data_IF_892077287360
#
_entry.id   IF_892077287360
#
_cell.length_a   1.000
_cell.length_b   1.000
_cell.length_c   1.000
_cell.angle_alpha   90.00
_cell.angle_beta   90.00
_cell.angle_gamma   90.00
#
_symmetry.space_group_name_H-M   'P 1'
#
loop_
_entity.id
_entity.type
_entity.pdbx_description
1 polymer ?
#
# COMPACT_ATOMS: atom_id res chain seq x y z
N UNK A 1 -16.77 -89.98 -49.20
CA UNK A 1 -15.02 -89.31 -48.44
C UNK A 1 -15.83 -88.42 -47.55
N UNK A 2 -15.60 -88.84 -46.11
CA UNK A 2 -15.85 -87.67 -44.83
C UNK A 2 -14.75 -86.87 -44.21
N UNK A 3 -14.61 -85.96 -44.41
CA UNK A 3 -13.55 -84.78 -43.98
C UNK A 3 -14.08 -84.52 -42.32
N UNK A 4 -13.66 -84.79 -41.41
CA UNK A 4 -14.25 -83.97 -39.84
C UNK A 4 -13.82 -82.97 -39.69
N UNK A 5 -14.40 -81.71 -39.33
CA UNK A 5 -13.94 -80.54 -38.45
C UNK A 5 -13.86 -80.43 -37.46
N UNK A 6 -12.82 -80.03 -36.25
CA UNK A 6 -12.81 -80.21 -35.18
C UNK A 6 -13.08 -78.99 -34.36
N UNK A 7 -13.70 -79.08 -33.10
CA UNK A 7 -14.02 -77.41 -32.88
C UNK A 7 -13.05 -77.06 -32.17
N UNK A 8 -12.96 -75.36 -32.45
CA UNK A 8 -11.73 -74.60 -31.47
C UNK A 8 -12.00 -73.90 -31.03
N UNK A 9 -12.43 -74.07 -29.49
CA UNK A 9 -12.40 -73.69 -28.19
C UNK A 9 -12.30 -71.83 -28.43
N UNK A 10 -12.64 -71.38 -28.00
CA UNK A 10 -12.49 -69.61 -28.44
C UNK A 10 -12.91 -69.45 -26.90
N UNK A 11 -11.45 -68.91 -26.34
CA UNK A 11 -10.89 -68.50 -25.00
C UNK A 11 -11.19 -67.15 -24.98
N UNK A 12 -12.68 -66.50 -24.16
CA UNK A 12 -12.44 -65.48 -24.18
C UNK A 12 -11.85 -64.69 -22.92
N UNK A 13 -11.24 -63.98 -23.20
CA UNK A 13 -10.26 -63.16 -22.13
C UNK A 13 -10.85 -61.95 -21.93
N UNK A 14 -11.47 -61.84 -20.71
CA UNK A 14 -11.78 -61.15 -19.61
C UNK A 14 -11.26 -59.96 -19.18
N UNK A 15 -11.12 -59.05 -20.15
CA UNK A 15 -9.89 -57.55 -19.29
C UNK A 15 -10.69 -57.24 -18.58
N UNK A 16 -10.52 -56.92 -16.98
CA UNK A 16 -10.73 -56.36 -16.42
C UNK A 16 -10.16 -54.82 -16.22
N UNK A 17 -10.65 -53.64 -16.56
CA UNK A 17 -10.59 -52.33 -16.81
C UNK A 17 -10.09 -52.08 -15.01
N UNK A 18 -9.60 -52.19 -13.94
CA UNK A 18 -9.30 -51.82 -12.89
C UNK A 18 -9.21 -50.01 -13.14
N UNK A 19 -10.50 -49.68 -12.67
CA UNK A 19 -10.55 -48.23 -12.97
C UNK A 19 -9.51 -47.47 -11.90
N UNK A 20 -8.82 -46.69 -11.85
CA UNK A 20 -7.70 -46.14 -11.27
C UNK A 20 -8.23 -44.54 -11.14
N UNK A 21 -8.93 -44.32 -9.95
CA UNK A 21 -9.89 -43.14 -9.30
C UNK A 21 -8.71 -42.58 -8.73
N UNK A 22 -7.83 -41.54 -10.00
CA UNK A 22 -6.81 -40.58 -9.25
C UNK A 22 -7.71 -39.89 -8.37
N UNK A 23 -7.60 -40.24 -6.78
CA UNK A 23 -7.88 -39.15 -5.83
C UNK A 23 -6.79 -37.89 -6.02
N UNK A 24 -6.93 -37.03 -6.75
CA UNK A 24 -6.35 -35.70 -6.52
C UNK A 24 -6.46 -34.91 -4.89
N UNK A 25 -5.43 -35.54 -4.67
CA UNK A 25 -5.47 -34.78 -3.10
C UNK A 25 -5.41 -33.34 -3.19
N UNK A 26 -6.36 -32.96 -3.12
CA UNK A 26 -7.01 -31.04 -2.80
C UNK A 26 -6.03 -31.11 -1.60
N UNK A 27 -4.89 -30.03 -1.62
CA UNK A 27 -4.43 -29.94 -0.49
C UNK A 27 -4.80 -29.05 0.27
N UNK A 28 -5.58 -29.12 1.24
CA UNK A 28 -6.40 -28.30 2.48
C UNK A 28 -5.48 -26.97 2.39
N UNK A 29 -5.58 -26.20 1.40
CA UNK A 29 -5.00 -24.59 2.00
C UNK A 29 -5.41 -24.26 3.32
N UNK A 30 -6.03 -25.07 4.43
CA UNK A 30 -6.56 -24.49 5.41
C UNK A 30 -6.12 -24.20 6.91
N UNK A 31 -4.33 -24.99 6.39
CA UNK A 31 -3.75 -24.56 7.73
C UNK A 31 -2.13 -24.67 7.69
N UNK A 32 -2.58 -23.23 6.84
CA UNK A 32 -0.78 -22.42 7.22
C UNK A 32 -1.16 -21.84 8.65
N UNK A 33 -0.05 -22.87 9.40
CA UNK A 33 -0.16 -22.01 10.90
C UNK A 33 0.56 -20.94 11.14
N UNK A 34 -0.58 -20.22 12.10
CA UNK A 34 0.18 -18.56 12.42
C UNK A 34 0.95 -18.60 13.30
N UNK A 35 1.63 -19.72 13.69
CA UNK A 35 3.41 -19.88 14.20
C UNK A 35 4.46 -20.02 13.08
N UNK A 36 4.37 -19.00 11.99
CA UNK A 36 5.35 -19.09 10.94
C UNK A 36 6.41 -17.82 11.50
N UNK A 37 7.18 -18.67 10.90
CA UNK A 37 9.09 -18.07 11.78
C UNK A 37 8.70 -16.76 11.32
N UNK A 38 8.83 -15.71 12.41
CA UNK A 38 9.16 -14.40 12.32
C UNK A 38 10.53 -14.26 12.54
N UNK A 39 11.17 -13.10 11.60
CA UNK A 39 12.56 -13.22 11.31
C UNK A 39 13.15 -12.42 13.16
N UNK A 40 14.28 -13.21 13.54
CA UNK A 40 15.52 -12.32 14.74
C UNK A 40 14.73 -10.88 14.65
N UNK A 41 14.68 -9.97 15.38
CA UNK A 41 14.08 -8.53 15.17
C UNK A 41 13.18 -7.96 14.53
N UNK A 42 12.45 -8.83 14.17
CA UNK A 42 10.75 -8.25 13.63
C UNK A 42 10.02 -8.96 14.90
N UNK A 43 8.82 -7.58 14.49
CA UNK A 43 7.45 -7.80 15.56
C UNK A 43 6.34 -8.36 14.76
N UNK A 44 5.82 -8.83 15.18
CA UNK A 44 4.50 -9.03 14.25
C UNK A 44 3.00 -8.86 15.02
N UNK A 45 3.04 -8.08 15.29
CA UNK A 45 1.08 -7.84 15.61
C UNK A 45 0.37 -8.95 15.18
N UNK A 46 -0.24 -9.47 16.77
CA UNK A 46 -1.67 -10.49 16.79
C UNK A 46 -2.75 -10.01 15.57
N UNK A 47 -2.79 -10.64 14.93
CA UNK A 47 -3.94 -11.13 13.56
C UNK A 47 -5.57 -10.35 14.86
N UNK A 48 -5.37 -10.94 16.10
CA UNK A 48 -6.55 -10.91 17.07
C UNK A 48 -7.39 -9.34 17.08
N UNK A 49 -5.74 -8.55 17.12
CA UNK A 49 -6.13 -6.62 16.97
C UNK A 49 -6.80 -6.60 15.65
N UNK A 50 -6.93 -6.75 14.58
CA UNK A 50 -7.68 -6.63 13.74
C UNK A 50 -8.83 -6.68 13.21
N UNK A 51 -9.13 -7.71 14.46
CA UNK A 51 -10.90 -8.18 14.32
C UNK A 51 -11.51 -7.34 14.75
N UNK A 52 -12.94 -7.25 14.35
CA UNK A 52 -14.52 -6.49 14.34
C UNK A 52 -14.26 -4.97 13.93
N UNK A 53 -12.99 -4.21 12.93
CA UNK A 53 -13.01 -3.00 12.60
C UNK A 53 -14.11 -2.62 11.44
N UNK A 54 -14.23 -1.83 12.30
CA UNK A 54 -15.78 -1.05 11.40
C UNK A 54 -15.15 -0.83 9.92
N UNK A 55 -16.32 -0.89 9.12
CA UNK A 55 -15.92 -0.44 7.74
C UNK A 55 -14.74 -0.88 7.26
N UNK A 56 -14.08 -1.97 7.64
CA UNK A 56 -13.30 -2.37 7.00
C UNK A 56 -13.49 -4.03 6.93
N UNK A 57 -14.19 -5.08 6.07
CA UNK A 57 -14.48 -6.21 6.27
C UNK A 57 -13.67 -7.58 5.10
N UNK A 58 -12.79 -6.47 4.62
CA UNK A 58 -11.95 -7.12 3.24
C UNK A 58 -10.78 -8.17 3.97
N UNK A 59 -10.47 -9.17 3.89
CA UNK A 59 -9.34 -10.72 3.95
C UNK A 59 -8.19 -10.33 3.62
N UNK A 60 -7.32 -10.32 4.89
CA UNK A 60 -5.68 -10.32 4.37
C UNK A 60 -4.91 -10.85 3.27
N UNK A 61 -4.30 -10.37 2.31
CA UNK A 61 -3.37 -10.93 1.57
C UNK A 61 -1.92 -10.76 1.70
N UNK A 62 -1.02 -11.51 1.89
CA UNK A 62 0.31 -11.24 2.27
C UNK A 62 1.28 -11.73 1.58
N UNK A 63 2.43 -10.99 1.17
CA UNK A 63 3.65 -11.79 0.64
C UNK A 63 5.01 -11.81 1.09
N UNK A 64 6.08 -12.28 0.56
CA UNK A 64 7.30 -12.25 1.71
C UNK A 64 8.22 -11.19 0.81
N UNK A 65 8.41 -10.32 1.18
CA UNK A 65 9.90 -9.36 0.54
C UNK A 65 10.46 -9.73 1.43
N UNK A 66 11.81 -9.82 1.03
CA UNK A 66 13.30 -10.08 1.80
C UNK A 66 12.91 -10.74 3.21
N UNK A 67 11.87 -11.81 3.10
CA UNK A 67 12.09 -11.98 4.19
C UNK A 67 11.24 -11.59 5.28
N UNK A 68 10.59 -10.84 5.02
CA UNK A 68 9.39 -9.76 5.69
C UNK A 68 7.84 -9.88 5.13
N UNK A 69 7.18 -10.11 5.96
CA UNK A 69 5.91 -10.25 5.71
C UNK A 69 5.11 -9.07 5.25
N UNK A 70 4.61 -8.65 4.34
CA UNK A 70 4.19 -7.69 4.12
C UNK A 70 2.39 -7.74 3.41
N UNK A 71 1.50 -7.32 4.21
CA UNK A 71 0.34 -7.31 4.17
C UNK A 71 -0.13 -6.52 2.87
N UNK A 72 -1.23 -6.66 2.01
CA UNK A 72 -2.02 -5.92 1.00
C UNK A 72 -3.69 -6.26 0.94
N UNK A 73 -4.40 -5.16 0.61
CA UNK A 73 -5.54 -5.41 0.14
C UNK A 73 -5.47 -5.84 -1.15
N UNK A 74 -6.35 -6.74 -1.31
CA UNK A 74 -6.25 -7.38 -2.77
C UNK A 74 -7.98 -7.20 -3.30
N UNK A 75 -8.39 -6.24 -4.22
CA UNK A 75 -9.98 -6.04 -4.45
C UNK A 75 -10.66 -6.00 -5.59
N UNK A 76 -11.40 -6.61 -6.09
CA UNK A 76 -11.86 -6.19 -7.66
C UNK A 76 -11.51 -7.06 -8.25
N UNK A 77 -12.15 -6.61 -9.50
CA UNK A 77 -11.39 -8.09 -10.89
C UNK A 77 -10.58 -6.80 -11.83
N UNK A 78 -10.54 -5.48 -11.54
CA UNK A 78 -9.81 -4.35 -12.68
C UNK A 78 -10.17 -4.13 -13.59
N UNK A 79 -11.17 -4.31 -14.07
CA UNK A 79 -11.27 -3.63 -15.80
C UNK A 79 -10.76 -2.21 -16.36
N UNK A 80 -11.25 -1.31 -14.98
CA UNK A 80 -10.92 -0.18 -15.12
C UNK A 80 -9.37 0.24 -14.88
N UNK A 81 -8.80 -0.76 -14.40
CA UNK A 81 -7.27 -0.72 -14.35
C UNK A 81 -7.16 -1.18 -13.03
N UNK A 82 -6.31 -0.51 -12.26
CA UNK A 82 -5.61 -0.49 -10.44
C UNK A 82 -5.03 0.34 -9.89
N UNK A 83 -6.14 0.41 -8.74
CA UNK A 83 -5.69 2.13 -7.64
C UNK A 83 -4.71 1.00 -6.95
N UNK A 84 -3.76 1.66 -6.75
CA UNK A 84 -2.52 1.55 -5.57
C UNK A 84 -2.55 2.59 -4.47
N UNK A 85 -2.98 2.29 -3.19
CA UNK A 85 -3.51 3.09 -2.40
C UNK A 85 -2.39 3.06 -1.15
N UNK A 86 -1.36 4.33 -1.21
CA UNK A 86 -0.41 4.30 -0.26
C UNK A 86 -0.47 5.09 0.94
N UNK A 87 -0.60 4.48 2.01
CA UNK A 87 -1.17 5.57 2.88
C UNK A 87 0.54 5.57 3.89
N UNK A 88 -0.13 7.50 4.99
CA UNK A 88 1.75 7.91 5.55
C UNK A 88 1.77 6.96 6.97
N UNK A 89 2.65 8.06 7.98
CA UNK A 89 2.58 7.56 9.12
C UNK A 89 1.77 8.14 9.72
N UNK A 90 1.15 7.93 10.94
CA UNK A 90 1.38 6.71 11.55
C UNK A 90 -0.08 5.95 10.61
N UNK A 91 -0.70 5.77 9.79
CA UNK A 91 -1.90 5.05 9.05
C UNK A 91 -1.12 3.68 8.84
N UNK A 92 -2.34 3.09 7.98
CA UNK A 92 -1.98 1.89 7.15
C UNK A 92 -3.45 1.87 6.78
N UNK A 93 -3.60 0.77 5.29
CA UNK A 93 -4.66 0.57 4.52
C UNK A 93 -6.23 1.19 5.14
N UNK A 94 -6.05 0.55 6.51
CA UNK A 94 -7.55 1.52 6.92
C UNK A 94 -7.48 2.59 6.67
N UNK A 95 -6.83 3.61 6.10
CA UNK A 95 -7.27 5.04 5.87
C UNK A 95 -8.08 5.29 4.69
N UNK A 96 -8.51 3.75 3.82
CA UNK A 96 -8.99 4.48 2.46
C UNK A 96 -10.23 3.32 2.78
N UNK A 97 -10.98 2.95 3.76
CA UNK A 97 -11.93 2.07 3.66
C UNK A 97 -13.02 2.91 3.57
N UNK A 98 -13.31 4.03 4.07
CA UNK A 98 -14.56 4.66 3.22
C UNK A 98 -14.45 5.51 1.38
N UNK A 99 -13.29 5.12 1.10
CA UNK A 99 -13.07 5.39 -0.55
C UNK A 99 -13.59 4.26 -0.80
N UNK A 100 -12.58 2.83 -0.72
CA UNK A 100 -12.49 1.78 -1.51
C UNK A 100 -14.00 1.20 -2.44
N UNK A 101 -15.13 1.72 -1.49
CA UNK A 101 -16.26 0.96 -2.40
C UNK A 101 -16.56 1.81 -3.54
N UNK A 102 -15.98 2.88 -3.19
CA UNK A 102 -16.71 3.52 -4.61
C UNK A 102 -15.71 3.14 -5.79
N UNK A 103 -14.64 2.84 -5.41
CA UNK A 103 -13.30 2.46 -6.29
C UNK A 103 -13.98 1.09 -7.04
N UNK A 104 -14.13 0.53 -6.07
CA UNK A 104 -14.85 -1.05 -6.71
C UNK A 104 -16.30 -0.87 -7.50
N UNK A 105 -17.27 -0.11 -7.19
CA UNK A 105 -18.24 0.16 -7.98
C UNK A 105 -17.75 0.82 -9.34
N UNK A 106 -16.70 1.12 -9.50
CA UNK A 106 -16.20 1.73 -10.75
C UNK A 106 -15.09 0.85 -11.75
N UNK A 107 -15.26 -0.22 -11.28
CA UNK A 107 -14.63 -1.16 -11.78
C UNK A 107 -12.72 -1.35 -11.76
N UNK A 108 -12.54 -0.65 -10.64
CA UNK A 108 -10.99 -0.46 -10.15
C UNK A 108 -10.56 -1.74 -9.51
N UNK A 109 -9.47 -2.69 -9.45
CA UNK A 109 -8.92 -3.48 -8.51
C UNK A 109 -7.85 -2.59 -7.89
N UNK A 110 -8.21 -3.09 -6.05
CA UNK A 110 -7.63 -2.32 -5.60
C UNK A 110 -6.38 -2.81 -4.59
N UNK A 111 -5.24 -2.19 -4.79
CA UNK A 111 -4.32 -2.84 -4.15
C UNK A 111 -3.84 -1.50 -2.91
N UNK A 112 -4.18 -1.97 -2.05
CA UNK A 112 -3.51 -1.15 -1.00
C UNK A 112 -2.52 -1.81 0.59
N UNK A 113 -1.53 -1.89 0.05
CA UNK A 113 -0.84 -2.10 1.33
C UNK A 113 -0.32 -1.68 2.60
N UNK A 114 0.20 -2.45 3.46
CA UNK A 114 0.31 -1.59 4.78
C UNK A 114 2.06 -1.76 4.52
N UNK A 115 2.80 -0.55 4.89
CA UNK A 115 4.25 -0.29 4.69
C UNK A 115 4.87 -1.44 6.04
N UNK A 116 6.00 -1.70 5.72
CA UNK A 116 6.48 -2.36 6.91
C UNK A 116 6.97 -1.49 7.89
N UNK A 117 6.26 -2.09 9.16
CA UNK A 117 6.53 -1.01 10.03
C UNK A 117 5.13 -0.70 10.69
N UNK A 118 3.99 -0.59 9.54
CA UNK A 118 2.70 -0.20 9.63
C UNK A 118 1.35 -1.27 9.73
N UNK A 119 0.64 -1.00 10.02
CA UNK A 119 -0.74 -2.24 9.78
C UNK A 119 -0.68 -3.79 9.92
N UNK A 120 -1.11 -4.44 9.10
CA UNK A 120 -0.91 -5.62 9.20
C UNK A 120 0.76 -6.38 9.07
N UNK A 121 1.75 -5.62 8.57
CA UNK A 121 2.67 -5.96 7.98
C UNK A 121 3.71 -5.88 9.14
N UNK A 122 4.85 -6.67 8.85
CA UNK A 122 6.00 -7.10 9.73
C UNK A 122 6.77 -5.80 9.96
N UNK A 123 7.36 -5.77 11.23
CA UNK A 123 7.45 -4.47 11.96
C UNK A 123 9.32 -5.21 12.55
N UNK A 124 9.76 -4.11 12.10
CA UNK A 124 11.67 -4.38 12.02
C UNK A 124 11.52 -3.48 13.58
N UNK A 125 12.40 -4.19 14.09
CA UNK A 125 12.48 -3.61 15.87
C UNK A 125 13.28 -2.94 15.73
N UNK A 126 14.34 -2.96 15.03
CA UNK A 126 15.69 -1.44 14.46
C UNK A 126 15.52 -0.82 14.06
N UNK A 127 15.05 0.74 14.46
CA UNK A 127 14.94 1.80 13.91
C UNK A 127 15.91 2.17 12.35
N UNK A 128 17.04 1.89 12.48
CA UNK A 128 18.20 2.49 10.87
C UNK A 128 17.77 1.30 10.32
N UNK A 129 16.44 -0.34 10.32
CA UNK A 129 16.42 -0.15 8.95
C UNK A 129 15.79 0.60 8.33
N UNK A 130 14.72 1.55 8.70
CA UNK A 130 13.86 2.23 8.16
C UNK A 130 14.63 3.63 7.24
N UNK A 131 14.34 3.10 6.11
CA UNK A 131 14.57 4.40 5.36
C UNK A 131 14.01 4.70 4.21
N UNK A 132 13.99 5.71 3.57
CA UNK A 132 12.87 5.79 2.63
C UNK A 132 13.20 4.28 0.86
N UNK A 133 14.57 4.43 1.16
CA UNK A 133 15.00 3.43 0.02
C UNK A 133 14.67 2.14 0.32
N UNK A 134 14.72 1.32 1.62
CA UNK A 134 14.17 0.18 1.74
C UNK A 134 12.62 0.36 1.60
N UNK A 135 11.93 1.29 1.64
CA UNK A 135 10.25 1.64 1.77
C UNK A 135 10.07 0.87 0.33
N UNK A 136 10.53 2.51 -0.60
CA UNK A 136 10.50 1.73 -2.14
C UNK A 136 11.32 0.50 -2.84
N UNK A 137 12.10 0.00 -2.49
CA UNK A 137 12.44 -1.22 -2.46
C UNK A 137 11.39 -2.16 -2.47
N UNK A 138 10.69 -2.11 -1.25
CA UNK A 138 9.60 -3.01 -0.86
C UNK A 138 8.61 -2.99 -1.66
N UNK A 139 7.97 -1.66 -1.94
CA UNK A 139 7.14 -1.54 -2.80
C UNK A 139 7.17 -1.48 -4.73
N UNK A 140 8.35 -1.07 -4.90
CA UNK A 140 8.82 -1.66 -6.50
C UNK A 140 8.86 -3.49 -6.41
N UNK A 141 9.44 -4.20 -5.40
CA UNK A 141 8.98 -5.62 -5.57
C UNK A 141 7.94 -6.20 -5.30
N UNK A 142 6.99 -5.44 -4.18
CA UNK A 142 5.37 -5.58 -4.31
C UNK A 142 4.54 -5.42 -5.70
N UNK A 143 5.08 -4.16 -6.30
CA UNK A 143 4.06 -3.96 -8.14
C UNK A 143 5.00 -4.74 -8.86
N UNK A 144 6.43 -5.62 -9.04
CA UNK A 144 6.65 -6.29 -9.54
C UNK A 144 5.95 -7.26 -9.47
N UNK A 145 5.72 -7.81 -8.34
CA UNK A 145 5.44 -9.67 -7.62
C UNK A 145 4.03 -9.92 -8.14
N UNK A 146 3.46 -8.52 -8.02
CA UNK A 146 2.11 -8.76 -8.62
C UNK A 146 1.67 -8.52 -10.09
N UNK A 147 2.73 -7.98 -10.55
CA UNK A 147 2.44 -7.94 -12.66
C UNK A 147 1.79 -6.34 -12.59
N UNK A 148 1.75 -5.62 -11.73
CA UNK A 148 0.61 -4.20 -11.40
C UNK A 148 1.08 -3.51 -13.04
N UNK A 149 -0.16 -3.00 -13.69
CA UNK A 149 0.24 -2.04 -14.50
C UNK A 149 -0.92 -1.37 -14.69
N UNK A 150 -1.07 -0.25 -15.89
CA UNK A 150 -2.07 0.78 -15.45
C UNK A 150 -2.58 1.39 -14.58
N UNK A 151 -1.10 1.65 -13.64
CA UNK A 151 -1.64 2.06 -11.91
C UNK A 151 -1.91 3.29 -12.19
N UNK A 152 -3.09 3.42 -11.58
CA UNK A 152 -3.38 4.96 -10.55
C UNK A 152 -2.88 4.86 -9.02
N UNK A 153 -1.95 5.31 -8.73
CA UNK A 153 -1.59 5.78 -7.68
C UNK A 153 -1.92 6.48 -6.93
N UNK A 154 -2.52 6.66 -5.45
CA UNK A 154 -2.88 7.49 -4.42
C UNK A 154 -1.67 7.28 -3.48
N UNK A 155 -1.75 8.76 -3.44
CA UNK A 155 -0.24 8.73 -2.14
C UNK A 155 -0.67 10.42 -1.35
N UNK A 156 -0.29 9.88 -0.36
CA UNK A 156 -0.68 10.91 1.22
C UNK A 156 0.71 10.75 2.12
N UNK A 157 0.82 11.77 2.91
CA UNK A 157 1.75 11.92 4.13
C UNK A 157 3.27 11.00 2.85
N UNK A 158 3.75 10.45 3.91
CA UNK A 158 4.62 9.09 3.61
C UNK A 158 4.94 8.33 2.01
N UNK A 159 3.73 8.04 1.77
CA UNK A 159 3.14 7.39 0.67
C UNK A 159 3.49 8.47 -0.63
N UNK A 160 3.42 10.10 -0.80
CA UNK A 160 3.97 10.91 -1.42
C UNK A 160 5.42 10.41 -1.80
N UNK A 161 6.63 10.59 -0.75
CA UNK A 161 7.79 9.77 -1.52
C UNK A 161 8.09 8.93 -1.90
N UNK A 162 7.36 7.76 -1.44
CA UNK A 162 7.55 6.28 -1.32
C UNK A 162 7.12 6.16 -3.14
N UNK A 163 5.82 6.69 -2.90
CA UNK A 163 4.70 6.50 -4.38
C UNK A 163 5.35 6.88 -5.69
N UNK A 164 5.95 8.57 -5.37
CA UNK A 164 6.13 9.11 -6.27
C UNK A 164 7.46 8.83 -7.06
N UNK A 165 8.73 8.72 -6.04
CA UNK A 165 9.71 7.83 -6.61
C UNK A 165 9.78 6.78 -7.16
N UNK A 166 8.59 5.98 -6.54
CA UNK A 166 8.10 4.99 -7.68
C UNK A 166 7.82 4.56 -9.14
N UNK A 167 7.15 5.63 -9.30
CA UNK A 167 6.00 5.99 -10.02
C UNK A 167 7.39 6.68 -10.81
N UNK A 168 8.15 7.17 -11.03
CA UNK A 168 9.15 8.13 -11.87
C UNK A 168 10.30 7.41 -12.46
N UNK A 169 10.51 6.21 -11.31
CA UNK A 169 11.69 5.28 -11.59
C UNK A 169 11.06 4.05 -12.70
N UNK A 170 9.46 3.82 -12.45
CA UNK A 170 8.88 2.85 -12.98
C UNK A 170 7.74 3.43 -14.03
N UNK A 171 8.05 4.60 -14.74
CA UNK A 171 7.19 5.43 -15.44
C UNK A 171 5.96 4.19 -16.34
N UNK A 172 6.24 3.46 -16.91
CA UNK A 172 5.48 2.50 -17.97
C UNK A 172 4.57 1.64 -16.93
N UNK A 173 4.45 1.65 -15.82
CA UNK A 173 3.46 1.10 -15.00
C UNK A 173 2.48 1.59 -14.73
N UNK A 174 2.49 2.97 -14.67
CA UNK A 174 1.41 3.84 -14.30
C UNK A 174 0.70 5.01 -15.57
N UNK A 175 -0.47 5.17 -14.86
CA UNK A 175 -1.12 5.77 -15.62
C UNK A 175 -1.69 7.11 -15.46
N UNK A 176 -1.37 7.66 -14.01
CA UNK A 176 -2.56 8.06 -13.04
C UNK A 176 -1.86 8.47 -11.80
N UNK A 177 -1.31 9.36 -11.36
CA UNK A 177 -1.05 10.01 -10.25
C UNK A 177 -1.87 10.99 -9.20
N UNK A 178 -3.17 10.63 -8.16
CA UNK A 178 -3.74 11.21 -7.34
C UNK A 178 -2.93 11.49 -5.97
N UNK A 179 -2.67 12.83 -5.63
CA UNK A 179 -1.25 13.31 -5.02
C UNK A 179 -2.69 13.74 -3.97
N UNK A 180 -2.30 13.80 -2.67
CA UNK A 180 -3.01 14.09 -1.14
C UNK A 180 -2.28 14.69 0.18
N UNK A 181 -2.50 15.72 0.25
CA UNK A 181 -1.49 16.30 1.46
C UNK A 181 -0.81 15.41 1.89
N UNK A 182 0.48 15.63 1.14
CA UNK A 182 2.01 15.34 0.86
C UNK A 182 2.88 15.92 0.33
N UNK A 183 4.16 15.47 -0.37
CA UNK A 183 5.10 16.08 -0.61
C UNK A 183 6.38 15.38 -1.41
N UNK A 184 7.72 16.02 -1.93
CA UNK A 184 8.45 16.00 -2.25
C UNK A 184 9.66 16.79 -1.89
N UNK A 185 10.93 16.11 -1.01
CA UNK A 185 12.05 17.45 -1.09
C UNK A 185 12.80 17.61 -2.26
N UNK A 186 13.30 19.06 -2.31
CA UNK A 186 13.81 19.08 -3.50
C UNK A 186 14.55 20.71 -2.76
N UNK A 187 15.37 21.13 -3.29
CA UNK A 187 15.97 22.54 -2.34
C UNK A 187 15.23 23.30 -1.82
N UNK A 188 14.35 23.90 -2.82
CA UNK A 188 13.81 24.92 -2.55
C UNK A 188 12.50 24.56 -1.66
N UNK A 189 12.02 23.22 -1.19
CA UNK A 189 10.94 22.80 -0.42
C UNK A 189 11.15 23.52 1.08
N UNK A 190 10.32 24.47 1.35
CA UNK A 190 9.94 24.91 2.97
C UNK A 190 8.84 24.26 3.48
N UNK A 191 9.94 23.18 4.78
CA UNK A 191 9.10 22.45 5.63
C UNK A 191 8.81 23.39 6.93
N UNK A 192 7.53 23.03 6.77
CA UNK A 192 6.01 23.92 7.71
C UNK A 192 7.02 23.26 9.16
N UNK A 193 6.44 24.55 10.09
CA UNK A 193 6.72 24.47 11.69
C UNK A 193 6.39 23.12 12.08
N UNK A 194 4.81 22.86 11.64
CA UNK A 194 4.26 21.65 12.37
C UNK A 194 4.74 20.57 11.67
N UNK A 195 5.47 20.51 10.79
CA UNK A 195 6.69 19.58 10.50
C UNK A 195 7.74 19.10 10.84
N UNK A 196 8.53 20.11 10.73
CA UNK A 196 9.77 20.17 12.17
C UNK A 196 9.49 20.12 13.40
N UNK A 197 8.29 20.88 13.90
CA UNK A 197 7.90 20.37 15.04
C UNK A 197 7.83 18.45 15.28
N UNK A 198 6.75 18.04 13.89
CA UNK A 198 6.68 16.47 14.47
C UNK A 198 8.11 15.84 14.64
N UNK A 199 8.91 15.97 13.28
CA UNK A 199 10.38 15.48 13.40
C UNK A 199 11.45 15.66 15.15
N UNK A 200 11.01 16.86 15.91
CA UNK A 200 11.59 16.71 17.10
C UNK A 200 10.97 15.89 17.90
N UNK A 201 9.49 15.90 18.22
CA UNK A 201 8.86 15.65 19.30
C UNK A 201 8.66 14.10 19.00
N UNK A 202 9.13 12.96 18.16
CA UNK A 202 8.97 11.78 17.61
C UNK A 202 10.44 11.23 18.16
N UNK A 203 11.28 11.97 18.37
CA UNK A 203 12.71 11.82 18.81
C UNK A 203 12.81 11.35 20.55
N UNK A 204 11.59 11.74 21.52
CA UNK A 204 11.44 11.26 22.17
C UNK A 204 11.07 9.85 22.93
N UNK A 205 10.70 8.99 21.71
CA UNK A 205 10.82 7.62 21.56
C UNK A 205 9.84 7.18 22.45
N UNK A 206 9.00 8.10 22.69
CA UNK A 206 7.25 7.57 23.39
C UNK A 206 6.41 7.58 22.45
N UNK A 207 6.25 7.03 21.68
CA UNK A 207 4.99 7.25 20.42
C UNK A 207 3.75 7.38 20.94
N UNK A 208 3.56 6.27 22.30
CA UNK A 208 2.25 6.14 23.10
C UNK A 208 1.71 7.32 23.51
N UNK A 209 2.43 8.53 24.01
CA UNK A 209 2.43 9.66 24.37
C UNK A 209 2.58 10.61 23.52
N UNK A 210 2.85 10.50 22.27
CA UNK A 210 2.87 11.20 21.57
C UNK A 210 2.43 11.57 20.14
N UNK A 211 1.93 10.32 19.18
CA UNK A 211 1.44 9.78 18.36
C UNK A 211 0.19 9.53 18.52
N UNK A 212 -0.33 8.69 19.55
CA UNK A 212 -1.42 7.91 18.91
C UNK A 212 -2.85 8.75 19.72
N UNK A 213 -2.52 9.91 20.94
CA UNK A 213 -3.22 10.38 21.18
C UNK A 213 -4.43 11.04 20.36
N UNK A 214 -4.17 11.97 19.66
CA UNK A 214 -4.64 12.88 18.52
C UNK A 214 -5.17 12.15 17.36
N UNK A 215 -5.20 11.08 17.39
CA UNK A 215 -5.74 9.70 16.62
C UNK A 215 -7.40 9.01 17.10
N UNK A 216 -8.63 9.92 16.26
CA UNK A 216 -9.14 9.87 17.16
C UNK A 216 -10.09 8.52 17.10
N UNK A 217 -10.09 7.64 16.02
CA UNK A 217 -10.38 6.18 15.56
C UNK A 217 -9.43 5.16 16.53
N UNK A 218 -9.63 4.58 17.47
CA UNK A 218 -8.89 3.42 17.80
C UNK A 218 -8.59 2.47 16.40
N UNK A 219 -8.67 2.31 15.59
CA UNK A 219 -8.67 1.10 14.66
C UNK A 219 -6.84 1.77 13.98
N UNK A 220 -7.01 3.03 14.31
CA UNK A 220 -5.28 3.71 13.33
C UNK A 220 -4.16 2.72 14.98
N UNK A 221 -4.59 2.79 15.89
CA UNK A 221 -4.36 1.98 17.00
C UNK A 221 -3.88 0.49 16.95
N UNK A 222 -4.53 0.16 16.49
CA UNK A 222 -4.82 -1.87 16.01
C UNK A 222 -3.34 -2.24 15.98
N UNK A 223 -2.65 -1.34 14.69
CA UNK A 223 -1.22 -2.11 14.83
C UNK A 223 0.25 -1.91 15.62
N UNK A 224 -0.10 -1.39 16.98
CA UNK A 224 0.98 -0.80 17.83
C UNK A 224 0.05 -1.48 19.20
N UNK A 225 1.12 -2.83 18.70
CA UNK A 225 0.19 -3.59 20.58
C UNK A 225 1.51 -3.48 21.59
N UNK A 226 2.65 -3.16 21.24
CA UNK A 226 4.13 -2.86 22.13
C UNK A 226 4.79 -1.60 21.61
N UNK A 227 6.09 -1.70 22.71
CA UNK A 227 6.68 -0.15 21.95
C UNK A 227 7.65 -0.76 20.98
N UNK A 228 7.80 -1.84 20.91
CA UNK A 228 8.47 -2.72 19.76
C UNK A 228 7.94 -2.71 18.19
N UNK A 229 6.63 -2.39 18.44
CA UNK A 229 5.60 -2.29 16.98
C UNK A 229 5.47 -0.79 16.88
N UNK A 230 6.06 0.15 17.60
CA UNK A 230 6.06 1.60 16.94
C UNK A 230 7.09 2.34 16.25
N UNK A 231 8.07 0.89 16.38
CA UNK A 231 9.39 1.75 15.46
C UNK A 231 9.29 2.41 14.26
N UNK A 232 8.93 1.39 13.36
CA UNK A 232 8.92 2.84 12.10
C UNK A 232 8.36 3.67 12.42
N UNK A 233 6.64 3.83 13.07
CA UNK A 233 6.33 5.34 13.41
C UNK A 233 7.04 6.20 13.97
N UNK A 234 7.62 5.96 14.92
CA UNK A 234 8.71 6.60 15.57
C UNK A 234 9.94 6.94 14.87
N UNK A 235 10.54 6.33 13.44
CA UNK A 235 11.44 6.59 12.74
C UNK A 235 10.97 7.30 12.00
N UNK A 236 9.86 7.43 11.24
CA UNK A 236 9.60 7.54 9.97
C UNK A 236 9.87 9.45 9.82
N UNK A 237 9.07 9.97 11.17
CA UNK A 237 9.76 11.41 11.10
C UNK A 237 10.93 11.80 11.46
N UNK A 238 11.87 10.97 11.77
CA UNK A 238 13.38 11.28 11.92
C UNK A 238 13.94 11.26 10.22
N UNK A 239 13.42 10.66 9.21
CA UNK A 239 14.21 10.69 8.26
C UNK A 239 13.80 11.71 7.36
N UNK A 240 12.99 12.51 7.74
CA UNK A 240 12.68 14.01 6.95
C UNK A 240 14.28 14.61 6.52
N UNK A 241 14.21 14.77 5.25
CA UNK A 241 15.37 14.90 4.37
C UNK A 241 15.80 16.11 4.81
N UNK A 242 15.66 17.39 6.00
CA UNK A 242 15.86 18.40 5.86
C UNK A 242 16.99 17.90 7.38
N UNK A 243 16.71 17.23 8.34
CA UNK A 243 17.41 16.12 9.03
C UNK A 243 18.20 15.46 8.94
N UNK A 244 17.64 14.28 8.00
CA UNK A 244 18.36 13.19 7.54
C UNK A 244 18.58 12.64 6.00
N UNK A 245 19.09 13.88 5.35
CA UNK A 245 18.98 13.83 4.20
C UNK A 245 19.18 12.31 3.55
N UNK A 246 20.27 11.16 3.77
CA UNK A 246 20.67 10.13 3.32
C UNK A 246 19.68 8.98 3.64
N UNK A 247 18.84 8.87 5.25
CA UNK A 247 17.99 7.95 4.91
C UNK A 247 16.81 8.46 4.63
N UNK A 248 16.32 9.55 4.68
CA UNK A 248 15.23 10.16 3.69
C UNK A 248 15.28 10.30 2.45
N UNK A 249 16.37 10.36 1.49
CA UNK A 249 16.32 9.89 0.23
C UNK A 249 16.62 11.30 -0.62
N UNK A 250 16.88 12.26 -0.02
CA UNK A 250 16.42 13.94 -0.18
C UNK A 250 16.63 13.80 -1.76
N UNK A 251 17.85 13.39 -2.13
CA UNK A 251 18.61 13.39 -3.72
C UNK A 251 17.86 12.83 -4.81
N UNK A 252 17.19 11.22 -4.33
CA UNK A 252 16.23 10.59 -4.75
C UNK A 252 14.95 11.19 -4.99
N UNK A 253 14.46 11.95 -3.82
CA UNK A 253 13.00 12.40 -3.85
C UNK A 253 13.36 13.98 -5.05
N UNK A 254 14.61 14.69 -4.84
CA UNK A 254 14.61 16.06 -6.02
C UNK A 254 14.82 15.33 -7.38
N UNK A 255 15.06 14.17 -7.73
CA UNK A 255 15.35 13.75 -8.64
C UNK A 255 13.63 13.19 -9.26
N UNK A 256 12.92 12.64 -8.50
CA UNK A 256 11.53 12.36 -8.64
C UNK A 256 10.75 13.19 -8.89
N UNK A 257 11.29 14.51 -8.01
CA UNK A 257 10.57 15.94 -8.07
C UNK A 257 10.51 16.61 -9.42
N UNK A 258 11.90 16.89 -9.71
CA UNK A 258 12.38 17.16 -11.71
C UNK A 258 12.19 16.42 -12.49
N UNK A 259 11.52 14.86 -12.35
CA UNK A 259 11.09 14.20 -13.31
C UNK A 259 9.95 14.39 -13.93
N UNK A 260 8.88 14.44 -12.24
CA UNK A 260 7.59 15.06 -12.53
C UNK A 260 7.19 16.44 -13.30
N UNK A 261 7.94 17.43 -13.34
CA UNK A 261 7.95 18.51 -14.23
C UNK A 261 8.16 18.15 -15.82
N UNK A 262 8.48 16.85 -16.55
CA UNK A 262 7.91 16.17 -17.67
C UNK A 262 6.97 14.82 -17.54
N UNK A 263 6.42 14.78 -16.25
CA UNK A 263 5.05 13.74 -16.16
C UNK A 263 4.16 13.85 -17.73
N UNK A 264 3.55 13.13 -17.90
CA UNK A 264 2.82 13.51 -19.39
C UNK A 264 1.86 12.23 -19.01
N UNK A 265 1.37 11.70 -17.75
CA UNK A 265 -0.30 11.12 -18.18
C UNK A 265 -0.30 12.04 -16.78
N UNK A 266 -1.84 11.83 -16.93
CA UNK A 266 -3.04 13.10 -15.44
C UNK A 266 -2.35 12.82 -14.64
N UNK A 267 -2.79 13.58 -13.62
CA UNK A 267 -2.50 14.42 -12.39
C UNK A 267 -3.43 14.98 -11.64
N UNK A 268 -4.19 13.91 -10.77
CA UNK A 268 -4.83 15.44 -9.97
C UNK A 268 -4.40 15.48 -8.51
N UNK A 269 -4.37 16.52 -7.62
CA UNK A 269 -4.12 16.71 -6.55
C UNK A 269 -5.48 17.12 -5.24
N UNK A 270 -5.54 16.66 -4.19
CA UNK A 270 -6.55 17.02 -3.66
C UNK A 270 -5.90 17.25 -1.87
N UNK A 271 -6.33 18.18 -1.52
CA UNK A 271 -5.49 19.14 -0.75
C UNK A 271 -6.61 19.48 0.42
N UNK A 272 -6.70 18.87 1.92
CA UNK A 272 -6.96 19.24 2.73
C UNK A 272 -6.94 20.71 3.39
N UNK A 273 -7.97 21.77 3.84
CA UNK A 273 -7.57 23.35 3.82
C UNK A 273 -7.30 23.58 5.33
N UNK A 274 -7.81 21.97 6.37
CA UNK A 274 -7.38 21.93 7.73
C UNK A 274 -5.86 21.85 8.44
N UNK A 275 -4.72 20.81 6.62
CA UNK A 275 -3.77 20.52 7.31
C UNK A 275 -2.58 21.15 7.47
N UNK A 276 -2.21 21.41 8.44
CA UNK A 276 -1.10 22.43 9.08
C UNK A 276 0.39 21.84 8.64
N UNK A 277 0.57 20.61 8.14
CA UNK A 277 2.08 19.73 7.66
C UNK A 277 1.94 20.07 6.50
N UNK A 278 1.11 19.65 5.74
CA UNK A 278 0.95 19.69 4.10
C UNK A 278 0.38 20.83 3.79
N UNK A 279 0.19 22.22 3.42
CA UNK A 279 -0.86 23.25 3.75
C UNK A 279 -1.31 22.83 1.68
N UNK A 280 -2.46 24.09 1.63
CA UNK A 280 -2.34 23.96 0.25
C UNK A 280 -1.80 24.68 -0.23
N UNK A 281 -1.53 25.75 -0.05
CA UNK A 281 -0.45 26.65 -0.43
C UNK A 281 0.75 25.91 -0.96
N UNK A 282 1.05 25.23 -0.17
CA UNK A 282 2.46 24.31 -0.94
C UNK A 282 1.61 22.49 -1.71
N UNK A 283 0.55 22.45 -1.53
CA UNK A 283 0.07 21.57 -3.12
C UNK A 283 -0.54 22.57 -4.45
N UNK A 284 -0.71 23.83 -4.42
CA UNK A 284 -0.40 24.62 -5.04
C UNK A 284 0.37 24.64 -6.17
N UNK A 285 1.46 25.10 -5.22
CA UNK A 285 2.95 24.68 -5.85
C UNK A 285 3.78 23.68 -6.33
N UNK A 286 3.01 22.48 -5.95
CA UNK A 286 3.43 21.06 -6.22
C UNK A 286 2.57 20.85 -7.64
N UNK A 287 1.43 21.11 -7.74
CA UNK A 287 0.31 21.09 -8.90
C UNK A 287 1.00 21.78 -10.04
N UNK A 288 1.47 22.83 -9.90
CA UNK A 288 1.82 23.43 -10.74
C UNK A 288 2.89 23.26 -11.77
N UNK A 289 3.90 22.27 -10.57
CA UNK A 289 5.30 21.83 -11.16
C UNK A 289 4.74 20.84 -12.20
N UNK A 290 3.79 20.33 -11.97
CA UNK A 290 3.36 19.04 -12.74
C UNK A 290 2.16 19.20 -14.04
N UNK A 291 3.21 18.99 -15.05
CA UNK A 291 2.11 19.60 -16.36
C UNK A 291 0.90 18.90 -16.55
N UNK A 292 -0.20 20.06 -16.96
CA UNK A 292 -1.59 19.35 -16.86
C UNK A 292 -2.46 19.12 -15.83
N UNK A 293 -2.04 19.00 -14.77
CA UNK A 293 -2.06 18.72 -13.46
C UNK A 293 -3.66 19.64 -13.00
N UNK A 294 -4.43 19.03 -12.25
CA UNK A 294 -5.57 19.63 -11.37
C UNK A 294 -5.35 19.60 -10.22
N UNK A 295 -6.09 20.62 -9.49
CA UNK A 295 -6.04 21.15 -7.80
C UNK A 295 -7.06 21.09 -7.89
N UNK A 296 -7.75 20.47 -6.43
CA UNK A 296 -8.52 20.63 -5.60
C UNK A 296 -8.50 20.86 -4.06
N UNK A 297 -9.24 22.08 -3.75
CA UNK A 297 -9.29 22.01 -2.15
C UNK A 297 -10.58 21.64 -1.39
N UNK A 298 -10.33 20.59 -0.41
CA UNK A 298 -11.04 19.72 0.14
C UNK A 298 -10.96 20.49 1.60
N UNK A 299 -12.98 21.05 1.85
CA UNK A 299 -12.68 22.04 2.44
C UNK A 299 -13.23 21.08 3.77
N UNK A 300 -12.58 21.90 5.07
CA UNK A 300 -13.30 21.04 6.22
C UNK A 300 -12.20 19.96 6.70
N UNK A 301 -11.50 19.12 5.25
CA UNK A 301 -10.42 18.01 5.73
C UNK A 301 -8.87 18.81 6.16
N UNK A 302 -8.46 17.81 6.92
CA UNK A 302 -7.44 17.50 7.84
C UNK A 302 -6.46 17.24 6.86
N UNK A 303 -5.25 16.86 8.01
CA UNK A 303 -4.11 16.00 7.18
C UNK A 303 -4.37 14.48 6.68
N UNK A 304 -5.60 13.97 7.21
CA UNK A 304 -5.91 12.78 6.68
C UNK A 304 -7.37 12.70 5.91
N UNK A 305 -7.21 13.50 4.40
CA UNK A 305 -8.09 13.80 3.70
C UNK A 305 -9.39 12.73 3.19
N UNK A 306 -8.41 11.33 3.03
CA UNK A 306 -9.27 10.52 3.00
C UNK A 306 -10.18 10.39 4.12
N UNK A 307 -10.19 10.83 5.08
CA UNK A 307 -11.57 10.66 5.84
C UNK A 307 -12.60 11.03 5.80
N UNK A 308 -13.07 12.03 4.85
CA UNK A 308 -13.76 12.61 3.76
C UNK A 308 -14.48 11.51 2.98
N UNK A 309 -14.02 10.40 2.96
CA UNK A 309 -14.73 9.02 2.76
C UNK A 309 -15.16 9.01 0.63
N UNK A 310 -16.67 8.63 0.93
CA UNK A 310 -16.87 8.85 -0.38
C UNK A 310 -17.44 9.88 -0.99
N UNK A 311 -17.77 11.25 -0.24
CA UNK A 311 -17.46 12.62 -1.38
C UNK A 311 -16.41 12.65 -1.76
N UNK A 312 -14.96 12.18 -1.15
CA UNK A 312 -13.79 12.68 -2.02
C UNK A 312 -13.30 11.53 -2.70
N UNK A 313 -13.76 9.92 -2.79
CA UNK A 313 -13.77 9.09 -3.76
C UNK A 313 -14.38 9.58 -5.18
N UNK A 314 -15.82 10.05 -5.17
CA UNK A 314 -16.83 10.43 -5.84
C UNK A 314 -15.89 11.62 -6.67
N UNK A 315 -15.53 12.54 -5.98
CA UNK A 315 -14.94 13.63 -6.81
C UNK A 315 -13.61 13.31 -7.21
N UNK A 316 -12.88 12.41 -6.86
CA UNK A 316 -11.93 11.56 -7.88
C UNK A 316 -12.19 10.62 -9.09
N UNK A 317 -13.35 10.62 -8.69
CA UNK A 317 -13.60 9.47 -9.84
C UNK A 317 -14.59 10.40 -11.16
N UNK A 318 -14.95 11.96 -10.52
CA UNK A 318 -15.17 12.78 -11.62
C UNK A 318 -13.99 13.40 -12.34
N UNK A 319 -13.21 13.30 -11.50
CA UNK A 319 -11.59 14.33 -12.36
C UNK A 319 -10.88 12.96 -13.58
N UNK A 320 -11.31 11.90 -12.95
CA UNK A 320 -10.80 10.66 -13.96
C UNK A 320 -11.99 10.47 -14.91
N UNK A 321 -12.86 11.11 -15.12
CA UNK A 321 -13.95 10.71 -15.91
C UNK A 321 -13.69 12.09 -17.06
N UNK A 322 -12.91 13.17 -16.77
CA UNK A 322 -12.71 14.86 -17.37
C UNK A 322 -11.90 14.56 -17.86
N UNK A 323 -10.78 13.45 -17.96
CA UNK A 323 -9.87 13.43 -19.06
C UNK A 323 -10.05 12.75 -20.29
#
# INVERSE_FOLDING_TARGET
MASRISPVFLTTLVLLFASFAGQTAAQDASTISTAQNVLPGVHRTSDARFENLDAYPWQPNYMYIDGLRVHYLDEGQGPAGVMLLLHGEPSWSFLYRNMIPTFLESGYRIIAPDMIGFGKSDKVIDLEWYTVDSHVAILQELITKLDLNNITVFVQDWGGPNGLITATEMPDRFERLIVMNTWLHHEEYEYTDALRGWNVRSQSRDFTQFVLPPIPDPAYRAPFDSQQATAGALRWPWMLPFAQPEEGAAQRQERAFNALANWNEPAHFFFGDQDQVFTVDWGRKFSAHVPGSTFDVIEGASHFVQETGEPLAKLIMQRIAEE
#
